data_IF_637104715181
#
_entry.id   IF_637104715181
#
_cell.length_a   1.000
_cell.length_b   1.000
_cell.length_c   1.000
_cell.angle_alpha   90.00
_cell.angle_beta   90.00
_cell.angle_gamma   90.00
#
_symmetry.space_group_name_H-M   'P 1'
#
loop_
_entity.id
_entity.type
_entity.pdbx_description
1 polymer ?
#
# COMPACT_ATOMS: atom_id res chain seq x y z
N UNK A 1 -0.98 9.45 -20.70
CA UNK A 1 -0.38 8.54 -19.70
C UNK A 1 -0.89 8.72 -18.44
N UNK A 2 -1.30 8.28 -17.76
CA UNK A 2 -1.27 8.69 -16.43
C UNK A 2 -0.69 8.66 -15.81
N UNK A 3 -0.14 9.36 -14.60
CA UNK A 3 1.26 9.04 -13.75
C UNK A 3 0.24 8.31 -12.28
N UNK A 4 0.82 7.74 -11.86
CA UNK A 4 0.21 7.07 -10.68
C UNK A 4 1.50 7.26 -9.50
N UNK A 5 0.87 6.95 -8.40
CA UNK A 5 1.77 6.37 -7.37
C UNK A 5 0.74 5.74 -6.18
N UNK A 6 1.50 4.53 -6.21
CA UNK A 6 0.71 3.71 -4.99
C UNK A 6 0.85 3.87 -3.53
N UNK A 7 0.19 3.68 -2.88
CA UNK A 7 0.36 4.11 -1.36
C UNK A 7 -0.69 3.15 -0.80
N UNK A 8 0.30 2.01 0.00
CA UNK A 8 -0.57 0.86 0.90
C UNK A 8 -0.46 1.51 2.18
N UNK A 9 -1.43 1.11 3.19
CA UNK A 9 -1.67 1.95 4.20
C UNK A 9 -1.93 0.35 4.81
N UNK A 10 -0.92 0.36 5.86
CA UNK A 10 -1.07 -0.79 7.03
C UNK A 10 -2.35 -0.91 8.19
N UNK A 11 -2.81 -1.93 8.40
CA UNK A 11 -3.47 -1.53 9.90
C UNK A 11 -2.78 -1.35 10.85
N UNK A 12 -2.56 -0.52 11.82
CA UNK A 12 -2.19 0.11 12.83
C UNK A 12 -2.21 -0.68 13.84
N UNK A 13 -0.84 -0.45 14.24
CA UNK A 13 -0.26 -1.91 15.61
C UNK A 13 -1.45 -2.52 16.46
N UNK A 14 -1.75 -0.86 16.95
CA UNK A 14 -3.26 -1.05 18.12
C UNK A 14 -4.06 -1.13 18.00
N UNK A 15 -4.72 -1.44 16.12
CA UNK A 15 -6.00 -2.58 15.90
C UNK A 15 -5.87 -3.89 15.08
N UNK A 16 -4.09 -4.66 15.78
CA UNK A 16 -4.08 -6.24 15.61
C UNK A 16 -4.77 -7.07 16.25
N UNK A 17 -5.95 -7.82 16.29
CA UNK A 17 -6.05 -8.96 17.29
C UNK A 17 -4.84 -9.73 17.51
N UNK A 18 -5.01 -9.84 19.01
CA UNK A 18 -4.08 -11.04 19.33
C UNK A 18 -3.96 -12.49 18.65
N UNK A 19 -4.57 -12.49 18.09
CA UNK A 19 -4.85 -14.03 17.37
C UNK A 19 -4.83 -14.05 15.97
N UNK A 20 -3.80 -12.99 15.42
CA UNK A 20 -3.59 -13.41 14.11
C UNK A 20 -1.66 -12.98 14.43
N UNK A 21 -1.26 -14.36 13.37
CA UNK A 21 0.26 -13.76 13.23
C UNK A 21 1.17 -13.11 12.85
N UNK A 22 0.67 -11.43 13.36
CA UNK A 22 1.15 -10.58 12.41
C UNK A 22 2.45 -10.08 13.46
N UNK A 23 3.52 -10.46 12.79
CA UNK A 23 5.07 -10.49 13.25
C UNK A 23 5.83 -9.47 12.74
N UNK A 24 6.66 -8.78 13.30
CA UNK A 24 7.52 -7.90 12.85
C UNK A 24 8.20 -8.57 11.52
N UNK A 25 8.70 -9.72 11.72
CA UNK A 25 9.01 -10.62 10.42
C UNK A 25 8.26 -10.67 9.13
N UNK A 26 7.00 -10.44 9.54
CA UNK A 26 5.89 -10.74 8.13
C UNK A 26 5.69 -9.23 7.86
N UNK A 27 5.71 -8.12 8.32
CA UNK A 27 5.80 -6.89 8.06
C UNK A 27 6.78 -6.24 7.27
N UNK A 28 8.28 -6.96 7.83
CA UNK A 28 9.50 -7.04 6.98
C UNK A 28 9.58 -7.78 5.36
N UNK A 29 8.90 -8.75 5.45
CA UNK A 29 8.62 -9.19 4.19
C UNK A 29 8.16 -8.75 3.13
N UNK A 30 6.95 -8.40 3.58
CA UNK A 30 5.92 -7.55 3.22
C UNK A 30 6.64 -6.68 2.26
N UNK A 31 7.58 -5.38 3.59
CA UNK A 31 8.12 -4.29 2.40
C UNK A 31 9.10 -4.55 2.03
N UNK A 32 10.34 -5.73 2.10
CA UNK A 32 11.20 -5.76 1.18
C UNK A 32 10.45 -6.09 -0.38
N UNK A 33 9.18 -6.90 -0.68
CA UNK A 33 8.51 -7.14 -1.82
C UNK A 33 7.69 -5.71 -2.21
N UNK A 34 7.71 -4.67 -1.40
CA UNK A 34 7.05 -3.62 -1.64
C UNK A 34 8.55 -3.36 -2.17
N UNK A 35 9.04 -2.90 -1.78
CA UNK A 35 10.44 -2.52 -2.56
C UNK A 35 11.34 -2.99 -3.61
N UNK A 36 11.05 -4.10 -3.42
CA UNK A 36 11.83 -5.16 -4.99
C UNK A 36 10.92 -4.58 -5.97
N UNK A 37 9.63 -4.49 -5.73
CA UNK A 37 8.51 -4.10 -7.23
C UNK A 37 8.59 -2.92 -7.12
N UNK A 38 8.93 -1.82 -6.19
CA UNK A 38 8.67 -0.67 -6.82
C UNK A 38 9.74 0.63 -6.39
N UNK A 39 10.85 0.01 -6.01
CA UNK A 39 12.10 0.88 -6.20
C UNK A 39 12.07 1.52 -4.89
N UNK A 40 11.96 1.76 -3.70
CA UNK A 40 12.03 2.58 -2.30
C UNK A 40 11.28 3.70 -2.49
N UNK A 41 10.49 3.98 -1.73
CA UNK A 41 9.92 5.11 -1.50
C UNK A 41 9.22 5.11 -0.15
N UNK A 42 9.58 6.68 0.20
CA UNK A 42 9.06 7.35 1.59
C UNK A 42 8.36 6.81 2.10
N UNK A 43 8.66 6.97 3.49
CA UNK A 43 6.70 6.83 4.30
C UNK A 43 6.48 8.12 4.64
N UNK A 44 4.91 7.95 4.10
CA UNK A 44 4.75 9.69 3.79
C UNK A 44 3.61 9.37 5.26
N UNK A 45 3.64 10.01 6.41
CA UNK A 45 2.63 10.34 7.51
C UNK A 45 1.33 11.47 6.90
N UNK A 46 0.45 10.39 6.10
CA UNK A 46 -1.07 11.21 6.06
C UNK A 46 -1.83 11.27 6.92
N UNK A 47 -1.60 10.19 7.88
CA UNK A 47 -2.05 10.09 9.20
C UNK A 47 -0.87 9.45 9.98
N UNK A 48 -1.16 10.66 11.49
CA UNK A 48 -0.24 10.65 12.17
C UNK A 48 0.01 9.16 12.99
N UNK A 49 -0.41 8.79 12.80
CA UNK A 49 -0.57 7.25 13.66
C UNK A 49 -0.72 5.86 12.71
N UNK A 50 -0.81 5.87 10.99
CA UNK A 50 -0.65 5.07 10.29
C UNK A 50 0.42 4.66 9.80
N UNK A 51 0.97 3.36 9.56
CA UNK A 51 2.33 3.22 8.60
C UNK A 51 1.49 3.07 7.05
N UNK A 52 2.23 3.80 6.52
CA UNK A 52 1.98 4.09 5.24
C UNK A 52 3.46 4.15 4.29
N UNK A 53 3.60 2.82 3.61
CA UNK A 53 4.58 3.15 2.36
C UNK A 53 3.87 3.86 1.17
N UNK A 54 5.15 4.57 0.55
CA UNK A 54 4.36 4.93 -0.54
C UNK A 54 5.46 4.72 -1.68
N UNK A 55 4.98 4.60 -2.95
CA UNK A 55 5.63 4.14 -4.17
C UNK A 55 6.70 5.42 -4.78
N UNK A 56 7.58 5.09 -5.95
CA UNK A 56 7.95 6.25 -6.89
C UNK A 56 6.99 6.28 -7.76
N UNK A 57 7.15 7.32 -8.42
CA UNK A 57 5.85 7.29 -9.73
C UNK A 57 6.41 6.59 -10.87
N UNK A 58 5.20 6.19 -11.46
CA UNK A 58 5.05 5.08 -12.56
C UNK A 58 3.66 5.22 -13.27
N UNK A 59 4.17 5.05 -14.70
CA UNK A 59 3.10 5.69 -15.74
C UNK A 59 2.14 4.06 -15.60
N UNK A 60 0.76 4.43 -15.75
CA UNK A 60 -0.35 2.93 -15.83
C UNK A 60 -0.37 2.93 -17.62
N UNK A 61 0.38 1.34 -16.75
CA UNK A 61 0.97 0.37 -18.05
C UNK A 61 0.39 -0.51 -18.03
N UNK A 62 0.06 -1.62 -18.22
CA UNK A 62 -0.17 -2.94 -17.93
C UNK A 62 0.61 -3.50 -17.70
N UNK A 63 1.76 -3.35 -18.08
CA UNK A 63 3.20 -4.19 -16.93
C UNK A 63 3.16 -3.36 -15.55
N UNK A 64 2.98 -1.86 -15.25
CA UNK A 64 2.87 -1.69 -13.71
C UNK A 64 1.52 -1.98 -12.78
N UNK A 65 0.47 -2.63 -14.03
CA UNK A 65 -0.66 -2.45 -13.43
C UNK A 65 -0.74 -3.75 -13.10
N UNK A 66 0.18 -5.01 -13.70
CA UNK A 66 0.06 -6.18 -13.16
C UNK A 66 0.95 -6.53 -12.05
N UNK A 67 2.23 -5.50 -11.57
CA UNK A 67 3.12 -5.29 -10.25
C UNK A 67 2.15 -5.60 -9.20
N UNK A 68 1.17 -4.09 -9.68
CA UNK A 68 -0.02 -3.58 -8.60
C UNK A 68 -0.54 -5.08 -7.83
N UNK A 69 -1.22 -5.85 -8.89
CA UNK A 69 -2.09 -7.21 -8.77
C UNK A 69 -1.14 -8.23 -8.33
N UNK A 70 0.13 -8.24 -8.21
CA UNK A 70 1.15 -9.18 -7.88
C UNK A 70 1.16 -8.54 -6.24
N UNK A 71 1.43 -7.68 -6.38
CA UNK A 71 1.87 -6.87 -5.03
C UNK A 71 0.51 -7.32 -3.90
N UNK A 72 -0.29 -6.97 -4.56
CA UNK A 72 -2.00 -7.33 -3.77
C UNK A 72 -2.14 -9.10 -3.57
N UNK A 73 -2.14 -9.64 -4.55
CA UNK A 73 -1.98 -11.25 -3.71
C UNK A 73 -0.72 -11.69 -2.96
N UNK A 74 0.45 -10.82 -3.12
CA UNK A 74 1.43 -11.22 -2.10
C UNK A 74 0.83 -10.69 -0.46
N UNK A 75 0.01 -9.58 -0.58
CA UNK A 75 -0.32 -9.69 0.68
C UNK A 75 -1.74 -10.49 1.20
N UNK A 76 -2.21 -10.98 0.05
CA UNK A 76 -2.87 -11.94 0.94
C UNK A 76 -2.55 -13.10 1.11
N UNK A 77 -1.59 -13.27 0.25
CA UNK A 77 -0.37 -14.91 0.62
C UNK A 77 0.03 -14.70 2.15
N UNK A 78 0.60 -13.45 2.55
CA UNK A 78 1.29 -13.67 3.76
C UNK A 78 0.41 -13.27 4.92
N UNK A 79 -1.14 -12.58 4.36
CA UNK A 79 -1.85 -12.46 5.84
C UNK A 79 -3.22 -12.65 5.48
N UNK A 80 -3.43 -14.24 5.61
CA UNK A 80 -4.76 -15.07 5.39
C UNK A 80 -5.93 -14.46 5.70
N UNK A 81 -5.69 -13.91 6.96
CA UNK A 81 -6.90 -13.16 7.81
C UNK A 81 -6.70 -11.10 7.39
N UNK A 82 -6.19 -10.51 6.41
CA UNK A 82 -6.41 -9.54 5.99
C UNK A 82 -7.13 -9.73 4.25
N UNK A 83 -7.98 -8.70 4.48
CA UNK A 83 -8.94 -8.13 2.87
C UNK A 83 -7.83 -6.96 2.93
N UNK A 84 -7.84 -6.88 1.66
CA UNK A 84 -7.14 -5.78 0.62
C UNK A 84 -7.91 -5.23 0.12
N UNK A 85 -8.05 -3.79 -0.31
CA UNK A 85 -8.97 -2.88 -1.04
C UNK A 85 -8.17 -1.79 -1.60
N UNK A 86 -8.12 -2.35 -3.06
CA UNK A 86 -7.30 -1.37 -3.87
C UNK A 86 -9.06 -0.46 -4.71
N UNK A 87 -8.49 0.92 -3.87
CA UNK A 87 -9.17 2.10 -4.59
C UNK A 87 -8.34 3.24 -5.46
N UNK A 88 -9.12 3.52 -6.42
CA UNK A 88 -8.31 5.12 -7.25
C UNK A 88 -9.17 6.14 -6.41
N UNK A 89 -7.97 7.25 -6.29
CA UNK A 89 -8.12 8.69 -5.59
C UNK A 89 -7.84 9.53 -6.74
N UNK A 90 -8.12 10.79 -6.42
CA UNK A 90 -7.68 12.22 -7.22
C UNK A 90 -6.45 12.26 -6.27
N UNK A 91 -5.31 12.74 -6.70
CA UNK A 91 -3.92 12.76 -6.15
C UNK A 91 -4.18 14.36 -5.17
N UNK A 92 -4.92 15.59 -5.12
CA UNK A 92 -5.02 16.18 -4.50
C UNK A 92 -6.23 16.21 -3.11
N UNK A 93 -7.05 14.70 -3.16
CA UNK A 93 -7.50 14.30 -1.94
C UNK A 93 -6.74 13.97 -1.26
N UNK A 94 -5.76 13.21 -1.17
CA UNK A 94 -4.82 11.97 -0.86
C UNK A 94 -3.56 13.10 0.22
N UNK A 95 -2.74 13.24 -0.37
CA UNK A 95 -1.40 13.89 0.48
C UNK A 95 -1.46 15.47 -0.41
N UNK A 96 -2.12 16.23 -1.16
CA UNK A 96 -2.45 17.16 -1.71
C UNK A 96 -0.05 17.21 -2.82
N UNK A 97 0.52 16.47 -2.75
CA UNK A 97 1.65 16.38 -2.91
C UNK A 97 1.78 15.69 -4.53
N UNK A 98 0.92 15.81 -5.08
CA UNK A 98 0.34 16.03 -6.87
C UNK A 98 1.55 16.38 -7.51
N UNK A 99 1.32 17.74 -7.10
CA UNK A 99 2.61 18.75 -8.35
C UNK A 99 4.27 18.90 -7.77
N UNK A 100 4.55 18.40 -6.35
CA UNK A 100 5.43 18.30 -6.44
C UNK A 100 6.07 16.45 -6.72
N UNK A 101 5.47 15.90 -6.84
CA UNK A 101 5.88 14.39 -7.52
C UNK A 101 5.50 14.25 -8.92
N UNK A 102 4.53 15.02 -9.61
CA UNK A 102 4.30 14.62 -10.46
C UNK A 102 3.62 13.67 -11.49
N UNK A 103 2.79 13.35 -10.51
CA UNK A 103 1.68 12.29 -10.67
C UNK A 103 0.65 12.61 -10.69
N UNK A 104 -0.79 12.27 -11.62
CA UNK A 104 -1.90 12.36 -11.95
C UNK A 104 -2.91 11.92 -10.31
N UNK A 105 -3.20 10.80 -10.47
CA UNK A 105 -3.64 9.45 -9.54
C UNK A 105 -2.94 8.49 -8.66
N UNK A 106 -3.65 8.86 -7.05
CA UNK A 106 -3.10 7.70 -6.33
C UNK A 106 -3.70 6.86 -6.13
N UNK A 107 -3.36 5.48 -6.13
CA UNK A 107 -4.15 4.38 -6.22
C UNK A 107 -3.56 3.78 -4.78
N UNK A 108 -4.82 3.22 -4.11
CA UNK A 108 -4.20 3.08 -2.90
C UNK A 108 -4.92 1.75 -1.97
N UNK A 109 -3.98 0.84 -1.76
CA UNK A 109 -3.96 -0.36 -1.41
C UNK A 109 -3.72 -0.13 0.32
N UNK A 110 -5.56 -0.76 0.75
CA UNK A 110 -5.60 -0.76 2.22
C UNK A 110 -5.59 -2.10 2.85
N UNK A 111 -4.96 -2.47 3.45
CA UNK A 111 -4.76 -3.78 4.27
C UNK A 111 -5.92 -3.51 5.17
N UNK A 112 -6.65 -4.30 5.90
CA UNK A 112 -7.62 -4.35 6.99
C UNK A 112 -7.71 -5.86 7.65
N UNK A 113 -8.00 -5.80 8.71
CA UNK A 113 -8.00 -7.18 8.94
C UNK A 113 -9.86 -7.19 8.83
N UNK A 114 -9.71 -8.63 8.47
CA UNK A 114 -11.07 -9.78 8.31
C UNK A 114 -11.73 -9.68 9.74
N UNK A 115 -12.53 -8.98 10.39
CA UNK A 115 -13.91 -9.15 11.15
C UNK A 115 -13.90 -10.67 11.40
N UNK A 116 -13.22 -11.68 11.95
CA UNK A 116 -13.78 -12.99 12.44
C UNK A 116 -14.49 -12.76 13.66
N UNK A 117 -16.11 -13.68 12.92
CA UNK A 117 -16.86 -13.17 13.93
C UNK A 117 -17.28 -15.15 14.02
#
# INVERSE_FOLDING_TARGET
MTRCRLHVILPDDTEIPDEINWSESTVEQLRYRFDDTFGEVDTAAIQTNKQEWVSDVFEETEEHMNRVDEFEHTCDELFSEIDTLLTRQERDKMDGKGKTYNYDDALMLQLTFRLVT
#
